data_IF_609706338916
#
_entry.id   IF_609706338916
#
_cell.length_a   1.000
_cell.length_b   1.000
_cell.length_c   1.000
_cell.angle_alpha   90.00
_cell.angle_beta   90.00
_cell.angle_gamma   90.00
#
_symmetry.space_group_name_H-M   'P 1'
#
loop_
_entity.id
_entity.type
_entity.pdbx_description
1 polymer ?
#
# COMPACT_ATOMS: atom_id res chain seq x y z
N UNK A 1 15.21 12.40 6.06
CA UNK A 1 13.49 12.25 5.72
C UNK A 1 13.08 10.81 6.11
N UNK A 2 11.95 10.64 6.16
CA UNK A 2 11.30 9.58 6.75
C UNK A 2 10.71 8.55 5.90
N UNK A 3 10.60 7.03 5.87
CA UNK A 3 10.24 6.09 4.68
C UNK A 3 9.69 5.00 6.51
N UNK A 4 8.26 4.70 5.95
CA UNK A 4 7.71 3.42 6.99
C UNK A 4 6.65 2.88 5.94
N UNK A 5 6.72 1.89 6.79
CA UNK A 5 5.61 0.82 6.19
C UNK A 5 4.85 0.68 7.86
N UNK A 6 3.14 0.86 7.81
CA UNK A 6 2.49 0.53 8.50
C UNK A 6 1.45 -0.40 8.35
N UNK A 7 0.84 -1.64 8.45
CA UNK A 7 -0.07 -2.41 8.74
C UNK A 7 -1.33 -2.39 9.53
N UNK A 8 -2.37 -2.16 9.48
CA UNK A 8 -3.62 -2.20 10.04
C UNK A 8 -4.52 -4.14 10.20
N UNK A 9 -4.50 -4.61 11.06
CA UNK A 9 -5.03 -5.93 10.89
C UNK A 9 -6.62 -5.26 11.09
N UNK A 10 -7.11 -6.35 10.42
CA UNK A 10 -8.84 -6.34 9.81
C UNK A 10 -9.19 -6.24 11.52
N UNK A 11 -10.29 -5.66 11.04
CA UNK A 11 -11.59 -6.10 12.59
C UNK A 11 -12.49 -6.28 12.17
N UNK A 12 -14.06 -6.84 12.54
CA UNK A 12 -15.13 -7.15 12.36
C UNK A 12 -15.87 -6.20 11.29
N UNK A 13 -16.20 -6.32 10.56
CA UNK A 13 -16.74 -5.50 9.14
C UNK A 13 -15.83 -4.27 8.60
N UNK A 14 -14.71 -4.41 9.40
CA UNK A 14 -13.58 -3.93 8.49
C UNK A 14 -12.09 -4.41 8.05
N UNK A 15 -11.93 -4.11 7.08
CA UNK A 15 -10.62 -4.53 5.97
C UNK A 15 -9.71 -3.80 6.46
N UNK A 16 -8.65 -4.82 6.42
CA UNK A 16 -6.88 -4.79 7.20
C UNK A 16 -6.59 -3.35 6.18
N UNK A 17 -5.71 -2.56 6.31
CA UNK A 17 -5.14 -1.57 5.60
C UNK A 17 -3.73 -1.90 5.94
N UNK A 18 -2.88 -0.91 4.40
CA UNK A 18 -1.53 -1.27 4.35
C UNK A 18 -1.25 0.54 3.84
N UNK A 19 -0.23 1.40 5.29
CA UNK A 19 0.04 2.79 4.67
C UNK A 19 1.55 2.48 4.30
N UNK A 20 2.37 3.03 3.46
CA UNK A 20 3.42 3.25 2.90
C UNK A 20 3.50 4.54 2.50
N UNK A 21 4.55 4.98 2.85
CA UNK A 21 5.30 6.87 2.89
C UNK A 21 6.79 6.54 2.47
N UNK A 22 7.22 7.52 1.15
CA UNK A 22 8.54 7.31 0.78
C UNK A 22 9.02 8.92 0.14
N UNK A 23 9.49 9.50 0.65
CA UNK A 23 9.92 10.70 0.43
C UNK A 23 10.00 11.26 -1.12
N UNK A 24 9.31 12.05 -1.90
CA UNK A 24 8.82 12.79 -3.15
C UNK A 24 8.45 11.48 -3.83
N UNK A 25 7.60 10.53 -2.92
CA UNK A 25 6.39 10.33 -3.44
C UNK A 25 4.80 10.16 -3.08
N UNK A 26 5.11 10.41 -1.68
CA UNK A 26 4.07 10.78 -0.66
C UNK A 26 3.40 9.69 0.11
N UNK A 27 2.44 9.50 0.24
CA UNK A 27 1.61 8.40 1.16
C UNK A 27 0.63 7.74 0.03
N UNK A 28 1.02 6.45 0.47
CA UNK A 28 -0.30 4.96 -0.24
C UNK A 28 -0.72 4.80 0.31
N UNK A 29 -1.94 4.46 0.45
CA UNK A 29 -3.13 3.63 1.07
C UNK A 29 -3.55 2.47 0.30
N UNK A 30 -3.73 1.20 0.65
CA UNK A 30 -4.31 0.53 0.14
C UNK A 30 -4.98 -0.52 1.12
N UNK A 31 -5.96 -1.61 1.14
CA UNK A 31 -6.94 -2.62 1.46
C UNK A 31 -6.12 -3.69 1.41
N UNK A 32 -5.88 -4.53 2.35
CA UNK A 32 -5.26 -6.01 2.41
C UNK A 32 -5.90 -6.89 2.58
N UNK A 33 -5.79 -7.80 1.70
CA UNK A 33 -6.12 -9.35 1.60
C UNK A 33 -5.90 -9.87 2.90
N UNK A 34 -6.84 -10.96 3.15
CA UNK A 34 -6.00 -12.25 4.49
C UNK A 34 -4.84 -12.76 4.15
N UNK A 35 -4.28 -12.98 2.52
CA UNK A 35 -2.89 -12.96 2.57
C UNK A 35 -1.72 -12.06 2.77
N UNK A 36 -2.03 -10.81 2.49
CA UNK A 36 -1.31 -9.62 2.68
C UNK A 36 -1.02 -8.87 1.55
N UNK A 37 -1.86 -9.24 0.41
CA UNK A 37 -2.24 -8.67 -1.14
C UNK A 37 -2.68 -7.16 -0.76
N UNK A 38 -2.38 -6.56 -1.51
CA UNK A 38 -2.97 -5.18 -2.34
C UNK A 38 -4.25 -5.18 -2.86
N UNK A 39 -5.63 -5.18 -2.53
CA UNK A 39 -6.57 -5.65 -2.95
C UNK A 39 -7.08 -3.94 -3.41
N UNK A 40 -7.58 -4.25 -5.12
CA UNK A 40 -8.38 -3.13 -5.78
C UNK A 40 -9.77 -3.11 -5.85
N UNK A 41 -10.73 -2.47 -5.51
CA UNK A 41 -12.37 -2.46 -5.26
C UNK A 41 -12.75 -2.42 -6.29
N UNK A 42 -13.54 -2.80 -7.28
CA UNK A 42 -14.12 -2.65 -8.03
C UNK A 42 -14.31 -1.47 -8.87
N UNK A 43 -15.53 -0.57 -8.51
CA UNK A 43 -15.52 0.39 -9.11
C UNK A 43 -14.37 0.97 -9.26
N UNK A 44 -13.00 0.96 -8.69
CA UNK A 44 -11.79 1.87 -8.64
C UNK A 44 -11.30 1.06 -10.19
N UNK A 45 -11.44 -0.34 -10.17
CA UNK A 45 -10.96 -1.15 -11.47
C UNK A 45 -11.78 -1.07 -12.70
N UNK A 46 -12.86 -0.73 -12.35
CA UNK A 46 -13.89 -0.36 -13.42
C UNK A 46 -13.13 1.65 -13.79
N UNK A 47 -13.23 2.37 -13.37
CA UNK A 47 -12.92 3.59 -13.35
C UNK A 47 -11.33 3.82 -14.21
N UNK A 48 -10.38 2.80 -13.56
CA UNK A 48 -9.16 2.80 -14.44
C UNK A 48 -9.39 2.08 -15.80
N UNK A 49 -10.15 1.09 -15.81
CA UNK A 49 -10.19 0.54 -17.21
C UNK A 49 -10.75 1.94 -18.20
N UNK A 50 -11.95 2.27 -17.47
CA UNK A 50 -12.50 3.19 -18.20
C UNK A 50 -11.97 5.04 -19.02
N UNK A 51 -10.90 5.13 -17.88
CA UNK A 51 -10.12 5.92 -18.35
C UNK A 51 -8.86 5.92 -19.15
N UNK A 52 -8.43 5.12 -19.12
CA UNK A 52 -6.95 4.10 -19.65
C UNK A 52 -7.12 4.15 -21.52
N UNK A 53 -6.64 5.46 -21.85
CA UNK A 53 -6.52 5.23 -23.36
C UNK A 53 -5.56 4.20 -24.44
N UNK A 54 -4.94 3.56 -23.65
CA UNK A 54 -4.31 3.00 -24.28
C UNK A 54 -3.49 1.31 -22.85
N UNK A 55 -2.53 0.30 -23.74
CA UNK A 55 -2.63 -1.31 -22.66
C UNK A 55 -1.73 -0.17 -21.94
N UNK A 56 -0.41 0.41 -22.10
CA UNK A 56 0.53 1.03 -21.25
C UNK A 56 0.15 1.89 -20.36
N UNK A 57 -1.12 2.69 -20.54
CA UNK A 57 -2.16 3.43 -19.56
C UNK A 57 -2.59 2.61 -18.72
N UNK A 58 -3.33 1.82 -19.07
CA UNK A 58 -3.30 0.73 -18.20
C UNK A 58 -2.75 0.44 -17.00
N UNK A 59 -1.81 -0.32 -17.77
CA UNK A 59 -0.75 -0.88 -16.99
C UNK A 59 -0.11 0.00 -16.15
N UNK A 60 0.35 1.10 -16.20
CA UNK A 60 0.79 1.91 -15.11
C UNK A 60 -0.54 2.74 -13.72
N UNK A 61 -1.76 2.94 -14.67
CA UNK A 61 -2.37 3.10 -13.88
C UNK A 61 -3.04 1.95 -12.56
N UNK A 62 -2.61 0.86 -13.54
CA UNK A 62 -2.91 -0.40 -12.31
C UNK A 62 -1.65 -0.01 -11.40
N UNK A 63 -0.32 -0.33 -11.77
CA UNK A 63 0.93 -0.25 -11.05
C UNK A 63 0.85 0.74 -9.86
N UNK A 64 0.38 2.27 -10.33
CA UNK A 64 0.25 3.55 -8.94
C UNK A 64 -0.95 2.89 -7.95
N UNK A 65 -2.15 2.28 -8.87
CA UNK A 65 -3.47 1.58 -7.87
C UNK A 65 -2.41 0.69 -6.80
N UNK A 66 -1.97 -0.22 -7.51
CA UNK A 66 -0.94 -1.23 -6.75
C UNK A 66 -0.28 -0.97 -5.68
N UNK A 67 0.55 0.09 -5.94
CA UNK A 67 1.66 0.94 -4.92
C UNK A 67 3.22 0.53 -5.43
N UNK A 68 3.00 -0.78 -6.22
CA UNK A 68 4.27 -0.74 -6.68
C UNK A 68 5.59 -0.06 -6.53
N UNK A 69 5.74 1.22 -6.68
CA UNK A 69 6.78 1.94 -6.86
C UNK A 69 7.35 2.09 -4.83
N UNK A 70 5.91 2.57 -4.27
CA UNK A 70 6.37 1.73 -2.55
C UNK A 70 7.54 1.03 -2.43
N UNK A 71 6.18 -0.10 -2.74
CA UNK A 71 6.41 -1.61 -2.33
C UNK A 71 8.01 -1.48 -2.72
N UNK A 72 8.23 -1.16 -4.06
CA UNK A 72 9.62 -1.52 -4.31
C UNK A 72 11.15 -0.50 -3.63
N UNK A 73 10.39 0.94 -2.92
CA UNK A 73 11.69 1.43 -2.67
C UNK A 73 11.76 1.29 -1.13
N UNK A 74 10.99 0.37 -0.49
CA UNK A 74 10.91 0.26 0.61
C UNK A 74 11.05 -1.36 0.88
N UNK A 75 11.32 -2.00 0.22
CA UNK A 75 11.85 -3.81 -0.30
C UNK A 75 13.06 -4.14 0.54
N UNK A 76 13.93 -2.91 0.25
CA UNK A 76 15.49 -2.98 1.27
C UNK A 76 15.32 -2.66 2.51
N UNK A 77 14.73 -2.01 2.98
CA UNK A 77 14.24 -1.86 4.33
C UNK A 77 13.70 -2.91 5.44
N UNK A 78 13.24 -3.95 4.79
CA UNK A 78 12.15 -4.66 5.00
C UNK A 78 12.94 -5.75 6.10
N UNK A 79 14.06 -6.20 5.67
CA UNK A 79 14.97 -6.93 6.33
C UNK A 79 15.86 -6.22 6.87
N UNK A 80 15.77 -5.15 7.09
CA UNK A 80 16.66 -4.03 8.50
C UNK A 80 15.34 -4.11 9.46
N UNK A 81 14.04 -4.54 9.41
CA UNK A 81 13.53 -5.13 10.70
C UNK A 81 13.76 -6.30 11.38
N UNK A 82 14.31 -7.44 10.69
CA UNK A 82 14.72 -8.66 11.60
C UNK A 82 15.66 -8.52 12.81
N UNK A 83 14.97 -7.95 13.97
CA UNK A 83 15.52 -7.87 14.89
C UNK A 83 15.82 -6.47 15.34
N UNK A 84 15.08 -5.59 15.08
CA UNK A 84 14.87 -4.40 15.05
C UNK A 84 13.86 -4.09 16.29
N UNK A 85 13.52 -3.81 17.07
CA UNK A 85 12.82 -3.09 18.32
C UNK A 85 11.04 -2.71 17.10
N UNK A 86 10.03 -2.97 17.26
CA UNK A 86 8.99 -2.76 16.24
C UNK A 86 8.35 -1.99 17.44
N UNK A 87 8.40 -0.34 17.36
CA UNK A 87 7.38 0.21 17.98
C UNK A 87 6.09 0.64 17.71
N UNK A 88 5.56 -0.38 18.36
CA UNK A 88 4.15 0.33 18.41
C UNK A 88 3.43 0.92 18.75
N UNK A 89 2.51 1.72 17.83
CA UNK A 89 1.93 3.06 17.52
C UNK A 89 0.59 2.93 18.39
N UNK A 90 0.88 2.70 19.98
CA UNK A 90 -0.09 2.85 20.74
C UNK A 90 -0.98 3.70 20.53
N UNK A 91 -2.85 3.86 20.78
CA UNK A 91 -3.49 5.17 20.66
C UNK A 91 -2.65 5.72 21.98
N UNK A 92 -2.70 7.38 21.79
CA UNK A 92 -2.63 8.55 22.33
C UNK A 92 -4.48 9.49 22.66
N UNK A 93 -4.81 9.07 23.65
CA UNK A 93 -5.63 10.25 23.80
C UNK A 93 -6.87 10.13 23.20
#
# INVERSE_FOLDING_TARGET
MIRFEVTEEPSPGVDGERFMHVPGRGLFHGIMGASGDIQIGEDRLRSIMASARAPEALSHALEKALGSAWDAELEPYRYAGDGAPVTLLTRVG
#
